data_IF_610952955690
#
_entry.id   IF_610952955690
#
_cell.length_a   1.000
_cell.length_b   1.000
_cell.length_c   1.000
_cell.angle_alpha   90.00
_cell.angle_beta   90.00
_cell.angle_gamma   90.00
#
_symmetry.space_group_name_H-M   'P 1'
#
loop_
_entity.id
_entity.type
_entity.pdbx_description
1 polymer ?
#
# COMPACT_ATOMS: atom_id res chain seq x y z
N UNK A 1 10.53 1.73 -45.70
CA UNK A 1 9.76 2.76 -44.97
C UNK A 1 8.77 1.97 -43.85
N UNK A 2 7.70 1.60 -44.58
CA UNK A 2 6.54 0.39 -43.69
C UNK A 2 7.31 0.03 -42.74
N UNK A 3 8.18 -0.66 -42.68
CA UNK A 3 8.42 -1.45 -41.96
C UNK A 3 9.10 -0.17 -40.48
N UNK A 4 10.06 0.60 -40.82
CA UNK A 4 10.08 1.43 -39.82
C UNK A 4 9.57 2.14 -39.20
N UNK A 5 8.60 2.21 -39.61
CA UNK A 5 7.00 2.88 -38.92
C UNK A 5 6.11 2.31 -38.23
N UNK A 6 6.50 0.59 -38.26
CA UNK A 6 5.71 0.16 -37.50
C UNK A 6 7.06 -0.24 -36.39
N UNK A 7 8.30 -0.57 -36.23
CA UNK A 7 8.80 -0.52 -35.32
C UNK A 7 9.04 1.17 -34.78
N UNK A 8 8.45 2.00 -35.18
CA UNK A 8 8.24 3.32 -34.25
C UNK A 8 7.16 3.24 -33.80
N UNK A 9 6.13 2.64 -34.17
CA UNK A 9 4.51 2.71 -33.68
C UNK A 9 4.81 2.10 -32.52
N UNK A 10 5.70 0.37 -32.99
CA UNK A 10 5.98 -0.54 -31.58
C UNK A 10 6.71 0.36 -30.40
N UNK A 11 7.39 0.95 -31.03
CA UNK A 11 8.20 2.13 -29.72
C UNK A 11 7.61 3.07 -28.94
N UNK A 12 6.03 3.46 -29.65
CA UNK A 12 5.33 4.40 -29.03
C UNK A 12 4.24 3.70 -28.07
N UNK A 13 4.23 2.31 -28.25
CA UNK A 13 2.97 2.14 -27.73
C UNK A 13 3.50 1.70 -25.95
N UNK A 14 4.91 1.45 -25.30
CA UNK A 14 5.50 1.20 -25.01
C UNK A 14 5.40 2.12 -23.52
N UNK A 15 4.79 3.49 -23.75
CA UNK A 15 5.90 4.42 -22.62
C UNK A 15 4.35 4.60 -22.05
N UNK A 16 3.21 3.95 -21.78
CA UNK A 16 2.02 4.00 -20.91
C UNK A 16 2.33 3.42 -19.74
N UNK A 17 2.88 3.67 -18.72
CA UNK A 17 3.07 2.85 -17.47
C UNK A 17 1.62 3.79 -16.75
N UNK A 18 1.10 2.57 -16.42
CA UNK A 18 -0.44 2.13 -15.36
C UNK A 18 -0.10 2.96 -14.27
N UNK A 19 -0.46 4.19 -13.93
CA UNK A 19 -0.51 5.41 -12.76
C UNK A 19 -2.03 5.13 -11.90
N UNK A 20 -1.86 4.30 -11.32
CA UNK A 20 -2.65 4.38 -9.95
C UNK A 20 -2.33 4.95 -8.46
N UNK A 21 -3.40 5.89 -8.29
CA UNK A 21 -3.12 6.33 -6.67
C UNK A 21 -4.55 6.03 -6.39
N UNK A 22 -4.10 6.19 -4.94
CA UNK A 22 -4.75 5.84 -3.33
C UNK A 22 -5.11 7.08 -2.76
N UNK A 23 -6.33 6.58 -1.96
CA UNK A 23 -6.53 7.64 -1.09
C UNK A 23 -7.32 6.98 0.18
N UNK A 24 -6.17 6.81 1.24
CA UNK A 24 -7.05 6.14 2.58
C UNK A 24 -7.18 7.24 3.79
N UNK A 25 -8.01 7.07 4.69
CA UNK A 25 -7.97 7.64 5.87
C UNK A 25 -8.11 6.62 6.73
N UNK A 26 -8.08 7.17 8.43
CA UNK A 26 -8.50 6.02 9.35
C UNK A 26 -7.86 6.80 10.77
N UNK A 27 -7.85 6.16 12.17
CA UNK A 27 -7.56 6.78 12.97
C UNK A 27 -6.42 5.64 13.94
N UNK A 28 -5.71 5.71 14.46
CA UNK A 28 -4.93 4.96 15.66
C UNK A 28 -5.26 5.26 16.56
N UNK A 29 -5.23 4.24 17.74
CA UNK A 29 -5.91 4.09 18.97
C UNK A 29 -4.86 3.69 19.75
N UNK A 30 -4.54 4.04 21.01
CA UNK A 30 -4.12 3.00 22.20
C UNK A 30 -4.49 3.11 23.07
N UNK A 31 -5.43 2.19 24.14
CA UNK A 31 -6.44 2.47 25.29
C UNK A 31 -5.63 2.52 26.33
N UNK A 32 -4.19 2.07 26.72
CA UNK A 32 -3.06 2.36 27.61
C UNK A 32 -2.60 3.54 27.65
N UNK A 33 -2.09 5.00 26.91
CA UNK A 33 -2.03 5.93 27.09
C UNK A 33 -2.29 6.47 25.31
N UNK A 34 -3.38 7.07 25.66
CA UNK A 34 -3.59 8.37 24.29
C UNK A 34 -2.82 8.79 23.74
N UNK A 35 -2.04 9.20 24.21
CA UNK A 35 -0.80 10.30 23.50
C UNK A 35 -0.13 9.45 22.71
N UNK A 36 0.40 7.86 22.92
CA UNK A 36 1.00 6.77 22.03
C UNK A 36 0.04 6.65 20.72
N UNK A 37 -0.90 7.18 20.45
CA UNK A 37 -1.29 7.22 19.05
C UNK A 37 -1.08 8.82 18.17
N UNK A 38 -0.52 9.76 18.97
CA UNK A 38 -0.34 10.72 18.10
C UNK A 38 1.21 10.96 17.42
N UNK A 39 1.95 11.74 16.69
CA UNK A 39 2.40 12.27 15.75
C UNK A 39 2.71 10.91 15.05
N UNK A 40 2.34 9.88 14.90
CA UNK A 40 2.69 8.49 14.43
C UNK A 40 2.97 9.19 12.78
N UNK A 41 4.23 8.27 11.94
CA UNK A 41 4.26 8.29 10.45
C UNK A 41 3.88 6.92 9.91
N UNK A 42 2.84 7.56 9.15
CA UNK A 42 1.84 6.44 8.65
C UNK A 42 2.87 6.95 7.48
N UNK A 43 2.98 5.58 6.70
CA UNK A 43 3.45 5.84 5.18
C UNK A 43 2.63 4.35 4.53
N UNK A 44 2.42 5.02 3.37
CA UNK A 44 1.58 3.98 2.11
C UNK A 44 3.04 3.11 1.10
N UNK A 45 3.00 2.18 0.85
CA UNK A 45 4.04 1.45 -0.04
C UNK A 45 3.15 0.34 -1.16
N UNK A 46 4.03 0.73 -2.27
CA UNK A 46 3.31 -0.49 -3.14
C UNK A 46 4.35 -1.26 -2.97
N UNK A 47 3.95 -2.95 -2.92
CA UNK A 47 4.51 -4.17 -2.84
C UNK A 47 5.32 -4.57 -4.32
N UNK A 48 6.97 -5.10 -4.45
CA UNK A 48 7.15 -5.11 -5.79
C UNK A 48 7.29 -6.89 -5.64
N UNK A 49 7.05 -7.35 -6.40
CA UNK A 49 6.77 -9.26 -6.69
C UNK A 49 8.55 -9.78 -7.15
N UNK A 50 9.29 -9.72 -6.23
CA UNK A 50 10.82 -10.45 -6.32
C UNK A 50 11.04 -11.17 -7.70
N UNK A 51 9.74 -12.33 -7.63
CA UNK A 51 9.91 -13.35 -8.40
C UNK A 51 9.71 -13.27 -10.05
N UNK A 52 9.36 -12.14 -10.62
CA UNK A 52 9.45 -11.92 -11.73
C UNK A 52 10.42 -10.94 -12.41
N UNK A 53 11.45 -10.39 -11.72
CA UNK A 53 12.53 -9.95 -11.74
C UNK A 53 13.84 -10.84 -11.22
N UNK A 54 13.90 -12.42 -12.20
CA UNK A 54 15.35 -12.58 -11.63
C UNK A 54 16.60 -12.00 -12.06
N UNK A 55 16.64 -11.22 -13.12
CA UNK A 55 18.19 -10.36 -13.25
C UNK A 55 17.67 -9.37 -12.47
N UNK A 56 18.49 -8.93 -11.40
CA UNK A 56 18.15 -7.88 -10.83
C UNK A 56 18.78 -6.09 -11.36
N UNK A 57 18.03 -6.23 -12.35
CA UNK A 57 19.13 -4.79 -13.71
C UNK A 57 18.85 -3.95 -13.48
N UNK A 58 17.37 -3.60 -12.77
CA UNK A 58 17.27 -2.22 -12.19
C UNK A 58 17.09 -1.70 -10.84
N UNK A 59 17.31 -2.65 -10.16
CA UNK A 59 17.36 -2.09 -8.67
C UNK A 59 15.90 -2.11 -7.90
N UNK A 60 15.02 -2.91 -9.06
CA UNK A 60 13.22 -2.79 -8.44
C UNK A 60 13.11 -4.53 -7.31
N UNK A 61 14.25 -4.46 -6.07
CA UNK A 61 13.58 -5.47 -5.24
C UNK A 61 13.43 -4.62 -3.76
N UNK A 62 12.90 -3.28 -3.85
CA UNK A 62 12.87 -2.51 -2.57
C UNK A 62 11.10 -1.87 -2.57
N UNK A 63 10.27 -2.43 -2.08
CA UNK A 63 8.81 -1.73 -2.01
C UNK A 63 9.04 -0.02 -2.73
N UNK A 64 8.07 0.54 -3.30
CA UNK A 64 7.91 1.71 -3.90
C UNK A 64 7.38 2.37 -2.61
N UNK A 65 8.00 3.74 -2.08
CA UNK A 65 7.07 4.46 -1.29
C UNK A 65 5.83 5.10 -2.05
N UNK A 66 4.45 4.96 -1.67
CA UNK A 66 3.37 5.81 -2.51
C UNK A 66 3.21 7.70 -1.78
N UNK A 67 3.34 6.95 -0.64
CA UNK A 67 2.89 8.63 0.21
C UNK A 67 2.75 8.17 1.83
N UNK A 68 3.37 9.28 2.48
CA UNK A 68 3.82 9.77 3.60
C UNK A 68 3.05 10.24 4.62
N UNK A 69 2.50 10.56 5.87
CA UNK A 69 1.21 11.51 6.69
C UNK A 69 1.87 11.21 8.18
N UNK A 70 1.41 11.99 9.02
CA UNK A 70 1.90 11.94 9.93
C UNK A 70 0.22 12.13 11.07
N UNK A 71 -0.23 11.32 12.12
CA UNK A 71 -1.38 10.98 12.77
C UNK A 71 -1.06 12.26 13.72
N UNK A 72 -2.56 12.90 13.74
CA UNK A 72 -3.24 14.07 14.56
C UNK A 72 -2.71 13.62 16.24
N UNK A 73 -3.35 14.47 16.97
CA UNK A 73 -3.10 14.44 18.65
C UNK A 73 -4.62 13.52 18.28
N UNK A 74 -5.34 13.63 17.82
CA UNK A 74 -6.28 12.44 18.06
C UNK A 74 -6.53 11.02 17.46
N UNK A 75 -5.13 10.85 16.63
CA UNK A 75 -4.38 9.63 16.23
C UNK A 75 -5.53 9.72 14.52
N UNK A 76 -5.68 10.53 13.94
CA UNK A 76 -6.16 10.75 12.92
C UNK A 76 -5.41 10.75 11.71
N UNK A 77 -5.77 10.05 10.46
CA UNK A 77 -4.73 10.19 9.29
C UNK A 77 -5.15 10.10 8.12
N UNK A 78 -4.64 11.06 7.10
CA UNK A 78 -5.40 11.06 5.53
C UNK A 78 -3.75 11.13 5.18
N UNK A 79 -4.36 10.25 4.27
CA UNK A 79 -2.55 9.95 3.27
C UNK A 79 -3.18 9.25 1.98
N UNK A 80 -2.74 10.09 0.72
CA UNK A 80 -2.30 10.05 -0.62
C UNK A 80 -0.97 9.47 -0.88
N UNK A 81 -1.69 8.59 -2.62
CA UNK A 81 -0.08 8.45 -2.77
C UNK A 81 -0.21 7.41 -4.19
N UNK A 82 0.39 7.86 -5.38
CA UNK A 82 0.48 6.77 -6.33
C UNK A 82 1.80 6.52 -6.75
N UNK A 83 1.43 4.79 -7.09
CA UNK A 83 2.71 3.98 -7.58
C UNK A 83 2.13 4.63 -9.41
N UNK A 84 3.16 3.89 -10.03
CA UNK A 84 3.76 4.02 -11.15
C UNK A 84 4.63 2.25 -11.87
N UNK A 85 3.26 1.65 -12.35
CA UNK A 85 4.13 0.66 -12.65
C UNK A 85 4.06 0.47 -14.34
N UNK A 86 4.91 0.13 -14.75
CA UNK A 86 5.56 0.32 -15.74
C UNK A 86 4.63 -1.29 -16.68
N UNK A 87 4.00 -1.78 -17.27
CA UNK A 87 3.27 -3.27 -17.63
C UNK A 87 4.20 -3.80 -18.69
N UNK A 88 5.72 -4.52 -18.03
CA UNK A 88 6.01 -5.53 -19.00
C UNK A 88 5.57 -6.12 -19.62
N UNK A 89 5.44 -5.89 -21.41
CA UNK A 89 4.50 -6.15 -22.48
C UNK A 89 3.39 -6.06 -21.78
N UNK A 90 2.20 -5.29 -22.07
CA UNK A 90 1.09 -4.81 -22.34
C UNK A 90 -0.12 -6.30 -22.23
N UNK A 91 0.32 -7.48 -22.32
CA UNK A 91 -0.52 -8.67 -22.56
C UNK A 91 -0.49 -9.87 -21.39
N UNK A 92 0.73 -9.86 -20.82
CA UNK A 92 1.10 -11.21 -20.30
C UNK A 92 1.34 -10.84 -18.70
N UNK A 93 1.73 -9.89 -18.23
CA UNK A 93 1.83 -9.69 -16.64
C UNK A 93 1.22 -8.35 -16.93
N UNK A 94 0.39 -8.04 -16.26
CA UNK A 94 -0.03 -6.96 -15.11
C UNK A 94 0.51 -6.09 -14.14
N UNK A 95 1.17 -5.27 -13.81
CA UNK A 95 1.80 -4.62 -12.48
C UNK A 95 0.77 -3.99 -11.94
N UNK A 96 0.36 -4.25 -11.40
CA UNK A 96 -1.10 -3.04 -11.36
C UNK A 96 -0.65 -3.27 -9.75
N UNK A 97 -0.67 -1.85 -8.77
CA UNK A 97 -0.16 -1.69 -7.31
C UNK A 97 -0.66 -2.75 -6.19
N UNK A 98 0.00 -3.02 -5.55
CA UNK A 98 -0.39 -3.68 -4.48
C UNK A 98 -0.08 -3.10 -2.88
N UNK A 99 -1.00 -2.14 -2.52
CA UNK A 99 -0.34 -1.24 -1.52
C UNK A 99 -0.37 -1.79 -0.47
N UNK A 100 0.49 -1.23 0.68
CA UNK A 100 0.21 -2.01 1.91
C UNK A 100 0.54 -0.36 2.54
N UNK A 101 0.01 -0.48 3.87
CA UNK A 101 0.52 0.39 5.02
C UNK A 101 1.47 0.45 6.45
N UNK A 102 2.28 0.81 6.26
CA UNK A 102 2.97 0.77 7.69
C UNK A 102 3.14 1.85 8.44
N UNK A 103 3.40 1.53 9.89
CA UNK A 103 3.77 2.41 10.61
C UNK A 103 4.33 1.69 11.99
N UNK A 104 5.38 2.72 12.97
CA UNK A 104 6.17 2.17 13.78
C UNK A 104 4.93 2.55 15.05
N UNK A 105 4.62 2.36 16.25
CA UNK A 105 4.34 2.57 17.73
C UNK A 105 4.95 2.20 18.93
N UNK A 106 4.36 2.75 19.77
CA UNK A 106 5.36 2.56 21.14
C UNK A 106 4.06 2.67 22.58
N UNK A 107 2.34 2.18 21.95
CA UNK A 107 1.65 1.48 22.58
C UNK A 107 2.02 0.24 23.97
N UNK A 108 2.37 -0.76 23.19
CA UNK A 108 2.37 -2.07 24.20
C UNK A 108 4.51 -2.03 24.34
N UNK A 109 5.15 -1.35 24.57
CA UNK A 109 6.66 -1.74 24.51
C UNK A 109 7.18 -0.10 23.68
N UNK A 110 8.09 0.11 24.78
CA UNK A 110 9.26 1.38 25.03
C UNK A 110 10.18 1.22 23.43
N UNK A 111 10.09 -0.23 22.95
CA UNK A 111 11.16 -0.34 21.96
C UNK A 111 10.12 -0.19 20.84
N UNK A 112 8.82 0.03 20.92
CA UNK A 112 7.97 0.15 19.58
C UNK A 112 7.98 -0.68 18.77
N UNK A 113 6.43 -1.14 18.01
CA UNK A 113 6.42 -2.07 16.98
C UNK A 113 5.99 -1.72 16.15
N UNK A 114 6.45 -2.07 14.73
CA UNK A 114 5.90 -1.48 13.54
C UNK A 114 4.98 -2.71 12.78
N UNK A 115 3.88 -2.06 12.59
CA UNK A 115 3.00 -2.59 11.95
C UNK A 115 3.23 -2.89 10.25
N UNK A 116 2.84 -3.62 9.65
CA UNK A 116 2.06 -3.58 8.30
C UNK A 116 1.06 -4.32 7.97
N UNK A 117 0.16 -3.43 7.72
CA UNK A 117 -1.38 -3.60 7.17
C UNK A 117 -1.19 -4.10 5.27
N UNK A 118 -1.63 -5.01 4.84
CA UNK A 118 -2.38 -5.44 3.58
C UNK A 118 -3.21 -4.41 3.02
N UNK A 119 -3.84 -3.95 2.49
CA UNK A 119 -4.89 -2.88 1.90
C UNK A 119 -5.27 -3.64 0.84
N UNK A 120 -6.47 -4.00 0.41
CA UNK A 120 -7.42 -4.04 -0.91
C UNK A 120 -6.79 -3.15 -2.09
N UNK A 121 -6.79 -3.56 -2.92
CA UNK A 121 -6.63 -2.75 -4.10
C UNK A 121 -7.53 -1.86 -4.88
N UNK A 122 -8.17 -0.72 -3.92
CA UNK A 122 -9.05 0.24 -4.37
C UNK A 122 -8.28 1.22 -4.44
N UNK A 123 -8.37 2.18 -5.71
CA UNK A 123 -7.78 3.06 -6.04
C UNK A 123 -8.43 4.26 -6.72
N UNK A 124 -8.29 5.38 -6.69
CA UNK A 124 -8.99 7.01 -7.09
C UNK A 124 -9.68 6.55 -8.23
N UNK A 125 -10.91 7.33 -8.19
CA UNK A 125 -11.28 8.30 -7.16
C UNK A 125 -12.01 7.64 -5.68
N UNK A 126 -12.21 6.59 -5.54
CA UNK A 126 -13.11 5.82 -4.07
C UNK A 126 -11.34 6.05 -3.38
N UNK A 127 -12.08 6.71 -2.08
CA UNK A 127 -11.26 6.39 -0.94
C UNK A 127 -11.54 5.36 -0.29
N UNK A 128 -10.74 4.74 0.16
CA UNK A 128 -10.43 4.13 1.67
C UNK A 128 -10.73 4.24 2.97
N UNK A 129 -12.02 3.59 3.64
CA UNK A 129 -12.14 3.88 5.39
C UNK A 129 -11.49 2.80 6.15
N UNK A 130 -9.85 2.89 6.74
CA UNK A 130 -9.76 1.71 7.79
C UNK A 130 -10.19 1.82 8.69
N UNK A 131 -11.25 2.82 9.19
CA UNK A 131 -12.17 3.10 10.63
C UNK A 131 -10.79 3.34 11.91
N UNK A 132 -10.99 2.61 12.96
CA UNK A 132 -10.10 2.79 14.22
C UNK A 132 -9.13 1.49 14.08
N UNK A 133 -8.31 1.27 13.85
CA UNK A 133 -6.98 0.82 14.07
C UNK A 133 -6.36 0.62 15.57
N UNK A 134 -6.88 -0.49 16.52
CA UNK A 134 -6.12 -0.48 17.61
C UNK A 134 -5.02 -0.93 18.04
N UNK A 135 -4.31 -0.31 18.99
CA UNK A 135 -2.71 -0.44 19.07
C UNK A 135 -2.26 -1.88 19.82
N UNK A 136 -3.23 -2.31 20.82
CA UNK A 136 -3.02 -2.98 21.55
C UNK A 136 -3.02 -4.51 21.14
N UNK A 137 -2.04 -5.39 21.42
CA UNK A 137 -1.41 -6.78 20.89
C UNK A 137 -2.39 -7.67 21.06
N UNK A 138 -3.21 -7.39 21.46
CA UNK A 138 -4.39 -8.53 20.40
C UNK A 138 -5.63 -7.95 19.68
N UNK A 139 -5.47 -7.14 18.97
CA UNK A 139 -6.64 -6.38 18.32
C UNK A 139 -5.44 -5.17 17.26
N UNK A 140 -4.78 -5.48 16.75
CA UNK A 140 -3.82 -4.55 15.96
C UNK A 140 -4.43 -5.29 14.83
N UNK A 141 -5.68 -4.80 14.17
CA UNK A 141 -6.85 -5.43 13.67
C UNK A 141 -7.27 -3.95 12.94
N UNK A 142 -7.29 -3.39 11.74
CA UNK A 142 -7.80 -2.46 10.96
C UNK A 142 -9.81 -2.66 11.53
N UNK A 143 -10.15 -1.91 12.12
CA UNK A 143 -11.75 -2.11 12.54
C UNK A 143 -12.43 -2.31 11.76
N UNK A 144 -13.81 -2.19 11.99
CA UNK A 144 -14.88 -2.26 10.87
C UNK A 144 -15.15 -3.04 9.87
N UNK A 145 -15.78 -2.38 8.85
CA UNK A 145 -15.51 -3.40 7.69
C UNK A 145 -14.78 -3.85 6.59
N UNK A 146 -13.52 -2.99 6.81
CA UNK A 146 -12.31 -3.33 6.74
C UNK A 146 -11.38 -4.32 7.29
N UNK A 147 -11.94 -4.79 8.56
CA UNK A 147 -11.02 -6.04 9.54
C UNK A 147 -12.17 -7.03 9.21
N UNK A 148 -13.30 -6.54 8.58
CA UNK A 148 -14.36 -8.08 7.91
C UNK A 148 -13.18 -8.46 6.27
N UNK A 149 -12.96 -7.99 5.84
CA UNK A 149 -13.12 -7.88 4.46
C UNK A 149 -11.89 -8.90 4.24
N UNK A 150 -10.38 -8.33 5.01
CA UNK A 150 -8.93 -9.17 5.60
C UNK A 150 -9.16 -10.53 6.04
N UNK A 151 -10.77 -10.60 6.90
CA UNK A 151 -10.48 -11.80 7.31
C UNK A 151 -11.12 -12.83 6.42
N UNK A 152 -12.07 -12.63 5.15
CA UNK A 152 -12.74 -12.96 3.99
C UNK A 152 -11.55 -13.66 2.94
N UNK A 153 -10.60 -12.23 3.17
CA UNK A 153 -9.08 -13.15 2.08
C UNK A 153 -8.22 -13.71 2.74
N UNK A 154 -7.90 -14.01 4.08
CA UNK A 154 -7.61 -14.99 4.40
C UNK A 154 -7.72 -16.34 4.33
N UNK A 155 -8.77 -16.76 4.07
CA UNK A 155 -9.95 -17.93 3.55
C UNK A 155 -9.55 -18.11 2.48
N UNK A 156 -9.84 -17.24 1.87
CA UNK A 156 -9.82 -17.90 -0.05
C UNK A 156 -8.39 -18.26 -0.20
N UNK A 157 -7.47 -18.01 0.17
CA UNK A 157 -6.09 -18.88 -0.33
C UNK A 157 -5.50 -19.84 0.14
N UNK A 158 -6.67 -20.86 1.38
CA UNK A 158 -6.29 -22.07 2.09
C UNK A 158 -7.62 -22.97 1.05
N UNK A 159 -7.11 -23.10 -0.34
CA UNK A 159 -8.30 -23.77 -1.07
C UNK A 159 -7.29 -24.63 -2.23
#
# INVERSE_FOLDING_TARGET
MLVILSLVCGLFVSAFGRRECIGLSGQLSCANDHRLHAHIEVTVWDADFFLLNPVGYYGWNEDDMMGITYTSEKGEFLVYGCADDPDFLPVLINNRPDPYLTFRHYCNSLLGEKVKLQLPQVFMPTMQELGVIRLERNETRAGGRFGRALRQRKHKHVG
#
